data_IF_618020174526
#
_entry.id   IF_618020174526
#
_cell.length_a   1.000
_cell.length_b   1.000
_cell.length_c   1.000
_cell.angle_alpha   90.00
_cell.angle_beta   90.00
_cell.angle_gamma   90.00
#
_symmetry.space_group_name_H-M   'P 1'
#
loop_
_entity.id
_entity.type
_entity.pdbx_description
1 polymer ?
#
# COMPACT_ATOMS: atom_id res chain seq x y z
N UNK A 1 -25.68 -8.43 6.27
CA UNK A 1 -24.37 -9.12 6.53
C UNK A 1 -23.91 -8.03 5.09
N UNK A 2 -22.53 -7.36 5.82
CA UNK A 2 -21.34 -7.24 4.60
C UNK A 2 -20.57 -7.29 4.29
N UNK A 3 -20.37 -8.42 3.41
CA UNK A 3 -19.20 -9.39 3.07
C UNK A 3 -18.07 -8.85 3.36
N UNK A 4 -17.04 -9.71 4.03
CA UNK A 4 -15.51 -8.87 4.39
C UNK A 4 -15.11 -8.21 2.83
N UNK A 5 -13.92 -7.65 2.85
CA UNK A 5 -13.69 -6.73 1.57
C UNK A 5 -12.56 -7.56 1.54
N UNK A 6 -12.93 -8.33 -0.13
CA UNK A 6 -11.52 -8.81 -0.46
C UNK A 6 -10.19 -8.51 -0.71
N UNK A 7 -9.37 -9.02 0.11
CA UNK A 7 -7.95 -8.73 0.25
C UNK A 7 -7.58 -9.83 -0.80
N UNK A 8 -6.40 -8.82 -1.57
CA UNK A 8 -5.45 -9.27 -2.66
C UNK A 8 -4.13 -9.12 -1.82
N UNK A 9 -3.56 -10.22 -1.88
CA UNK A 9 -1.80 -10.62 -1.54
C UNK A 9 -1.12 -10.24 -2.75
N UNK A 10 -0.03 -9.10 -2.83
CA UNK A 10 0.70 -9.14 -3.90
C UNK A 10 1.85 -9.72 -3.76
N UNK A 11 2.87 -9.84 -5.11
CA UNK A 11 4.35 -10.52 -4.92
C UNK A 11 5.23 -9.49 -3.57
N UNK A 12 5.98 -10.35 -2.85
CA UNK A 12 6.69 -9.92 -2.09
C UNK A 12 7.96 -8.91 -2.86
N UNK A 13 8.37 -7.43 -1.98
CA UNK A 13 9.12 -7.03 -2.41
C UNK A 13 10.29 -7.16 -1.68
N UNK A 14 11.72 -7.41 -1.83
CA UNK A 14 13.05 -7.25 -1.44
C UNK A 14 13.75 -6.06 -1.97
N UNK A 15 14.42 -5.35 -0.67
CA UNK A 15 15.12 -3.98 -0.42
C UNK A 15 15.97 -4.24 0.49
N UNK A 16 17.24 -4.70 -0.21
CA UNK A 16 18.58 -3.86 0.44
C UNK A 16 18.82 -3.14 0.91
N UNK A 17 19.49 -3.32 2.40
CA UNK A 17 19.65 -1.86 3.63
C UNK A 17 20.93 -2.02 3.48
N UNK A 18 21.67 -0.88 3.94
CA UNK A 18 23.09 -0.93 4.72
C UNK A 18 23.61 -2.33 5.58
N UNK A 19 23.12 -3.07 6.43
CA UNK A 19 23.03 -3.51 6.86
C UNK A 19 21.96 -5.04 7.03
N UNK A 20 21.07 -5.02 6.26
CA UNK A 20 19.85 -5.61 6.02
C UNK A 20 18.97 -6.28 5.33
N UNK A 21 18.32 -7.25 4.95
CA UNK A 21 17.40 -7.05 4.34
C UNK A 21 16.12 -6.32 4.49
N UNK A 22 14.93 -6.05 3.68
CA UNK A 22 13.90 -5.99 4.49
C UNK A 22 12.83 -6.48 3.14
N UNK A 23 11.74 -7.20 3.59
CA UNK A 23 10.96 -8.37 2.27
C UNK A 23 9.69 -7.48 3.00
N UNK A 24 9.08 -6.57 2.36
CA UNK A 24 7.68 -6.55 2.41
C UNK A 24 6.99 -7.17 1.66
N UNK A 25 5.85 -7.61 2.74
CA UNK A 25 4.46 -8.38 1.86
C UNK A 25 3.15 -7.53 2.02
N UNK A 26 2.92 -7.01 0.64
CA UNK A 26 1.77 -5.85 0.50
C UNK A 26 0.46 -6.82 0.14
N UNK A 27 -0.88 -5.96 1.11
CA UNK A 27 -1.93 -6.28 0.56
C UNK A 27 -2.44 -5.28 0.44
N UNK A 28 -3.71 -5.50 -0.61
CA UNK A 28 -4.50 -4.32 -0.98
C UNK A 28 -6.00 -4.90 -0.69
N UNK A 29 -6.82 -3.86 -0.17
CA UNK A 29 -8.40 -4.11 -0.01
C UNK A 29 -9.52 -3.60 -1.26
N UNK A 30 -10.12 -3.65 -1.48
CA UNK A 30 -11.03 -2.68 -1.79
C UNK A 30 -12.22 -2.71 -1.21
N UNK A 31 -12.18 -1.22 -0.58
CA UNK A 31 -13.67 -0.80 -0.04
C UNK A 31 -14.87 -0.15 -1.05
N UNK A 32 -15.99 -0.70 -0.28
CA UNK A 32 -17.17 -0.19 -0.71
C UNK A 32 -17.20 1.15 -0.35
N UNK A 33 -18.33 2.39 -1.37
CA UNK A 33 -18.11 2.70 -1.05
C UNK A 33 -19.16 3.60 0.18
N UNK A 34 -18.87 4.50 1.06
CA UNK A 34 -19.66 4.88 2.46
C UNK A 34 -18.57 3.82 4.20
N UNK A 35 -17.53 3.10 3.64
CA UNK A 35 -17.04 2.14 4.25
C UNK A 35 -16.11 3.28 5.53
N UNK A 36 -16.48 3.41 6.33
CA UNK A 36 -16.16 4.28 7.44
C UNK A 36 -14.19 3.76 7.31
N UNK A 37 -13.11 4.90 6.89
CA UNK A 37 -12.07 4.63 7.34
C UNK A 37 -11.24 5.03 8.42
N UNK A 38 -10.57 4.19 8.98
CA UNK A 38 -9.48 4.57 10.21
C UNK A 38 -9.03 6.01 9.96
N UNK A 39 -9.30 6.39 10.93
CA UNK A 39 -8.32 8.22 11.31
C UNK A 39 -7.05 8.64 11.09
N UNK A 40 -6.36 7.03 11.77
CA UNK A 40 -4.71 7.14 12.12
C UNK A 40 -3.95 7.69 10.69
N UNK A 41 -3.39 8.53 10.78
CA UNK A 41 -2.64 9.30 9.15
C UNK A 41 -3.57 9.81 8.41
N UNK A 42 -3.43 9.74 6.89
CA UNK A 42 -4.28 10.37 6.04
C UNK A 42 -4.19 9.89 5.41
N UNK A 43 -5.22 10.01 4.16
CA UNK A 43 -5.58 9.38 2.86
C UNK A 43 -5.24 10.34 1.69
N UNK A 44 -4.67 9.72 0.96
CA UNK A 44 -4.24 10.11 -0.44
C UNK A 44 -4.40 9.26 -1.70
N UNK A 45 -5.07 10.63 -2.62
CA UNK A 45 -5.26 9.74 -3.90
C UNK A 45 -4.28 9.28 -4.70
N UNK A 46 -4.01 8.52 -5.71
CA UNK A 46 -3.14 8.29 -6.42
C UNK A 46 -2.00 9.25 -6.88
N UNK A 47 -2.77 10.28 -7.46
CA UNK A 47 -1.77 11.25 -8.19
C UNK A 47 -0.87 11.58 -7.16
N UNK A 48 -1.73 12.07 -5.81
CA UNK A 48 -0.63 12.68 -4.59
C UNK A 48 0.94 11.74 -4.18
N UNK A 49 0.85 10.23 -4.54
CA UNK A 49 1.97 9.80 -4.13
C UNK A 49 3.37 9.63 -4.61
N UNK A 50 3.36 10.43 -5.52
CA UNK A 50 4.79 11.22 -5.84
C UNK A 50 5.47 11.92 -5.57
N UNK A 51 4.50 12.72 -4.66
CA UNK A 51 5.13 14.28 -3.76
C UNK A 51 5.15 13.43 -2.24
N UNK A 52 4.56 12.43 -1.89
CA UNK A 52 5.20 11.78 -0.46
C UNK A 52 6.33 11.59 -0.63
N UNK A 53 7.56 11.68 0.37
CA UNK A 53 8.59 11.57 0.37
C UNK A 53 8.96 9.83 1.18
N UNK A 54 8.04 8.99 0.36
CA UNK A 54 7.59 7.54 0.39
C UNK A 54 9.22 6.72 0.16
N UNK A 55 9.60 5.79 1.22
CA UNK A 55 11.03 5.24 1.07
C UNK A 55 10.50 4.48 -0.48
N UNK A 56 12.20 4.31 -0.94
CA UNK A 56 11.98 3.69 -1.86
C UNK A 56 11.43 2.18 -2.25
N UNK A 57 11.24 1.31 -1.56
CA UNK A 57 10.44 0.36 -2.16
C UNK A 57 8.97 0.22 -1.85
N UNK A 58 8.79 1.40 -0.90
CA UNK A 58 6.77 1.28 -1.15
C UNK A 58 6.21 2.20 -2.44
N UNK A 59 7.60 3.45 -2.80
CA UNK A 59 6.98 4.01 -3.66
C UNK A 59 7.29 3.59 -5.26
N UNK A 60 8.10 2.48 -5.34
CA UNK A 60 8.27 1.99 -6.66
C UNK A 60 7.17 0.49 -6.25
N UNK A 61 6.27 0.18 -5.32
CA UNK A 61 5.41 -0.09 -5.63
C UNK A 61 3.66 0.30 -5.82
N UNK A 62 3.80 1.45 -5.97
CA UNK A 62 2.86 2.01 -5.71
C UNK A 62 2.61 2.59 -7.10
N UNK A 63 4.22 3.16 -7.66
CA UNK A 63 3.88 4.13 -9.15
C UNK A 63 3.61 2.93 -10.24
N UNK A 64 3.67 1.25 -9.98
CA UNK A 64 2.89 0.37 -11.13
C UNK A 64 1.43 0.53 -10.68
N UNK A 65 0.83 0.36 -11.99
CA UNK A 65 -0.84 0.26 -12.22
C UNK A 65 -0.95 -1.53 -11.62
N UNK A 66 -2.46 -1.55 -11.11
CA UNK A 66 -2.28 -3.24 -10.75
C UNK A 66 -3.72 -3.38 -10.43
#
# INVERSE_FOLDING_TARGET
QAGAPAARQHAPIRHALTHRELELHVVSVRLRRGTALPQDGTWFEGAAWRVLALPAPVRKFLEVPR
#
